data_IF_658797162228
#
_entry.id   IF_658797162228
#
_cell.length_a   1.000
_cell.length_b   1.000
_cell.length_c   1.000
_cell.angle_alpha   90.00
_cell.angle_beta   90.00
_cell.angle_gamma   90.00
#
_symmetry.space_group_name_H-M   'P 1'
#
loop_
_entity.id
_entity.type
_entity.pdbx_description
1 polymer ?
#
# COMPACT_ATOMS: atom_id res chain seq x y z
N UNK A 1 -29.07 -8.22 54.10
CA UNK A 1 -27.97 -8.36 53.58
C UNK A 1 -27.51 -9.73 52.68
N UNK A 2 -27.62 -9.65 50.88
CA UNK A 2 -27.15 -10.71 50.23
C UNK A 2 -25.70 -10.36 49.90
N UNK A 3 -24.90 -11.27 50.72
CA UNK A 3 -23.37 -10.96 50.38
C UNK A 3 -23.45 -11.42 48.53
N UNK A 4 -23.66 -10.40 47.69
CA UNK A 4 -23.60 -10.76 46.52
C UNK A 4 -21.83 -11.24 46.03
N UNK A 5 -21.21 -12.32 45.98
CA UNK A 5 -19.53 -13.25 45.66
C UNK A 5 -19.64 -12.35 44.40
N UNK A 6 -18.24 -11.72 44.34
CA UNK A 6 -17.63 -11.13 43.33
C UNK A 6 -17.12 -12.07 42.43
N UNK A 7 -17.85 -12.46 41.39
CA UNK A 7 -17.03 -13.28 40.27
C UNK A 7 -16.99 -12.49 38.66
N UNK A 8 -15.48 -11.69 39.06
CA UNK A 8 -15.20 -10.59 37.79
C UNK A 8 -15.47 -11.15 36.62
N UNK A 9 -15.00 -12.52 36.37
CA UNK A 9 -15.10 -13.24 35.21
C UNK A 9 -16.87 -13.65 34.73
N UNK A 10 -17.16 -13.62 35.67
CA UNK A 10 -19.06 -14.18 35.27
C UNK A 10 -19.75 -12.59 35.35
N UNK A 11 -19.17 -11.59 35.88
CA UNK A 11 -19.94 -10.69 35.65
C UNK A 11 -19.55 -10.14 34.16
N UNK A 12 -18.12 -10.43 34.09
CA UNK A 12 -17.16 -9.99 32.27
C UNK A 12 -18.08 -10.69 31.39
N UNK A 13 -18.09 -12.07 31.44
CA UNK A 13 -18.81 -12.85 31.00
C UNK A 13 -20.58 -12.17 30.44
N UNK A 14 -21.28 -11.79 31.57
CA UNK A 14 -22.67 -11.50 31.30
C UNK A 14 -22.36 -10.16 30.65
N UNK A 15 -22.13 -9.26 30.77
CA UNK A 15 -21.58 -8.01 29.97
C UNK A 15 -21.17 -8.24 28.52
N UNK A 16 -19.87 -9.26 28.17
CA UNK A 16 -19.93 -8.91 26.99
C UNK A 16 -21.01 -9.67 26.20
N UNK A 17 -21.40 -10.92 26.37
CA UNK A 17 -23.07 -11.20 25.99
C UNK A 17 -24.04 -10.46 25.74
N UNK A 18 -24.31 -9.33 26.81
CA UNK A 18 -25.46 -8.04 26.64
C UNK A 18 -24.38 -7.25 25.64
N UNK A 19 -23.41 -6.96 25.59
CA UNK A 19 -23.04 -6.14 24.20
C UNK A 19 -22.99 -6.60 22.92
N UNK A 20 -23.08 -7.91 22.86
CA UNK A 20 -23.13 -8.70 21.80
C UNK A 20 -24.67 -8.89 21.63
N UNK A 21 -25.14 -8.93 22.02
CA UNK A 21 -26.92 -8.79 21.91
C UNK A 21 -27.34 -7.42 21.58
N UNK A 22 -27.21 -6.37 21.96
CA UNK A 22 -26.88 -4.74 21.35
C UNK A 22 -26.45 -4.71 20.42
N UNK A 23 -25.18 -5.62 20.12
CA UNK A 23 -24.63 -4.94 18.52
C UNK A 23 -24.82 -5.75 17.71
N UNK A 24 -25.46 -7.04 17.80
CA UNK A 24 -26.41 -7.72 17.06
C UNK A 24 -27.55 -7.30 16.54
N UNK A 25 -28.48 -6.66 17.29
CA UNK A 25 -29.46 -6.22 17.19
C UNK A 25 -29.53 -4.82 16.36
N UNK A 26 -28.57 -4.38 16.51
CA UNK A 26 -28.43 -3.15 15.84
C UNK A 26 -27.89 -3.10 14.29
N UNK A 27 -26.78 -4.25 13.96
CA UNK A 27 -26.80 -4.81 13.05
C UNK A 27 -27.39 -5.40 11.81
N UNK A 28 -28.32 -5.97 13.09
CA UNK A 28 -29.66 -6.97 12.65
C UNK A 28 -31.13 -6.08 11.88
N UNK A 29 -31.12 -5.09 12.33
CA UNK A 29 -32.04 -4.33 12.26
C UNK A 29 -31.53 -3.21 10.95
N UNK A 30 -30.66 -2.97 10.56
CA UNK A 30 -29.50 -2.35 9.66
C UNK A 30 -30.07 -2.65 8.18
N UNK A 31 -29.80 -4.59 8.30
CA UNK A 31 -30.08 -4.91 7.32
C UNK A 31 -31.37 -5.48 7.01
N UNK A 32 -32.27 -5.21 7.68
CA UNK A 32 -33.34 -5.48 7.54
C UNK A 32 -34.22 -4.13 6.84
N UNK A 33 -33.61 -2.80 7.04
CA UNK A 33 -33.86 -2.02 6.22
C UNK A 33 -32.93 -1.54 4.78
N UNK A 34 -32.06 -2.14 4.83
CA UNK A 34 -30.97 -1.90 3.40
C UNK A 34 -31.26 -2.78 2.86
N UNK A 35 -32.29 -3.92 2.94
CA UNK A 35 -32.86 -5.02 1.67
C UNK A 35 -34.16 -4.00 1.01
N UNK A 36 -34.81 -2.96 1.95
CA UNK A 36 -35.87 -2.27 0.75
C UNK A 36 -35.54 -1.36 -0.05
N UNK A 37 -34.36 -0.93 0.38
CA UNK A 37 -33.62 0.43 -1.12
C UNK A 37 -33.06 -0.31 -2.23
N UNK A 38 -32.43 -1.50 -2.17
CA UNK A 38 -31.84 -2.22 -2.97
C UNK A 38 -32.63 -2.97 -3.73
N UNK A 39 -34.44 -2.90 -3.82
CA UNK A 39 -34.84 -2.98 -4.85
C UNK A 39 -35.40 -4.87 -5.14
N UNK A 40 -35.09 -6.11 -4.27
CA UNK A 40 -35.16 -7.05 -4.43
C UNK A 40 -36.50 -7.36 -3.86
N UNK A 41 -37.28 -7.08 -5.40
CA UNK A 41 -38.64 -7.75 -5.22
C UNK A 41 -37.99 -9.60 -6.33
N UNK A 42 -38.77 -10.27 -5.91
CA UNK A 42 -38.62 -11.48 -6.65
C UNK A 42 -39.09 -11.84 -8.18
N UNK A 43 -38.33 -11.96 -8.97
CA UNK A 43 -38.43 -12.10 -10.65
C UNK A 43 -37.05 -12.81 -11.10
N UNK A 44 -37.27 -14.08 -11.54
CA UNK A 44 -36.12 -14.85 -12.10
C UNK A 44 -36.15 -14.97 -13.39
N UNK A 45 -34.89 -15.84 -14.03
CA UNK A 45 -34.63 -16.24 -15.00
C UNK A 45 -34.00 -15.33 -16.50
N UNK A 46 -33.05 -16.34 -16.84
CA UNK A 46 -32.08 -16.59 -18.05
C UNK A 46 -32.11 -15.20 -18.87
N UNK A 47 -31.27 -15.15 -19.56
CA UNK A 47 -31.07 -15.60 -20.75
C UNK A 47 -29.71 -15.40 -21.38
N UNK A 48 -28.52 -16.28 -21.86
CA UNK A 48 -27.71 -16.45 -22.92
C UNK A 48 -27.83 -15.19 -24.02
N UNK A 49 -26.95 -14.17 -24.18
CA UNK A 49 -27.00 -13.43 -25.48
C UNK A 49 -25.77 -13.42 -25.77
N UNK A 50 -25.40 -14.46 -26.60
CA UNK A 50 -24.57 -14.66 -28.01
C UNK A 50 -23.24 -13.49 -27.60
N UNK A 51 -22.52 -14.39 -28.11
CA UNK A 51 -21.32 -14.05 -28.81
C UNK A 51 -20.98 -13.44 -30.02
N UNK A 52 -21.26 -12.16 -30.69
CA UNK A 52 -21.40 -11.69 -32.17
C UNK A 52 -19.86 -12.29 -32.08
N UNK A 53 -19.82 -13.35 -33.35
CA UNK A 53 -18.35 -12.96 -34.16
C UNK A 53 -18.56 -11.53 -34.95
N UNK A 54 -18.03 -10.81 -34.56
CA UNK A 54 -17.88 -9.37 -35.21
C UNK A 54 -16.71 -9.71 -36.79
N UNK A 55 -16.67 -9.67 -37.70
CA UNK A 55 -15.83 -9.38 -38.83
C UNK A 55 -14.22 -9.61 -38.70
N UNK A 56 -13.88 -10.82 -39.59
CA UNK A 56 -11.96 -10.62 -40.04
C UNK A 56 -12.04 -9.37 -40.48
N UNK A 57 -11.55 -8.10 -39.84
CA UNK A 57 -10.80 -6.75 -39.75
C UNK A 57 -9.53 -7.55 -40.24
N UNK A 58 -8.84 -7.12 -41.37
CA UNK A 58 -7.40 -7.58 -41.68
C UNK A 58 -6.73 -6.52 -40.80
N UNK A 59 -6.41 -6.49 -39.90
CA UNK A 59 -5.83 -5.27 -39.48
C UNK A 59 -4.14 -5.26 -40.24
N UNK A 60 -4.21 -4.44 -41.03
CA UNK A 60 -2.70 -4.10 -42.03
C UNK A 60 -1.71 -3.67 -41.20
N UNK A 61 -0.34 -4.32 -41.11
CA UNK A 61 1.04 -4.02 -39.88
C UNK A 61 1.85 -3.49 -40.79
N UNK A 62 1.83 -2.22 -40.73
CA UNK A 62 3.01 -1.64 -41.73
C UNK A 62 4.26 -2.24 -41.14
N UNK A 63 5.63 -2.44 -42.02
CA UNK A 63 6.68 -3.14 -42.02
C UNK A 63 7.50 -1.95 -40.67
N UNK A 64 8.13 -2.45 -40.01
CA UNK A 64 8.88 -1.28 -39.62
C UNK A 64 10.32 -0.86 -40.11
N UNK A 65 10.27 0.48 -40.26
CA UNK A 65 11.86 0.64 -41.12
C UNK A 65 12.58 0.73 -39.73
N UNK A 66 14.06 0.48 -39.96
CA UNK A 66 15.04 0.82 -39.45
C UNK A 66 15.59 1.91 -38.74
N UNK A 67 15.58 2.19 -37.96
CA UNK A 67 15.49 3.48 -36.79
C UNK A 67 17.31 3.54 -36.72
N UNK A 68 17.56 4.79 -37.80
CA UNK A 68 19.23 4.76 -37.62
C UNK A 68 19.56 5.76 -36.52
N UNK A 69 20.53 4.75 -35.37
CA UNK A 69 20.39 5.13 -34.22
C UNK A 69 21.72 6.75 -34.46
N UNK A 70 21.08 8.05 -33.84
CA UNK A 70 21.72 8.69 -34.59
C UNK A 70 22.02 8.90 -32.19
N UNK A 71 23.24 9.05 -32.45
CA UNK A 71 23.94 9.13 -31.01
C UNK A 71 23.44 10.16 -30.45
N UNK A 72 22.84 10.46 -29.52
CA UNK A 72 23.01 12.22 -28.91
C UNK A 72 24.58 12.02 -27.86
N UNK A 73 25.02 12.94 -28.54
CA UNK A 73 26.52 12.94 -27.91
C UNK A 73 25.73 14.38 -26.73
N UNK A 74 24.93 13.95 -25.60
CA UNK A 74 25.28 14.10 -24.21
C UNK A 74 26.29 14.49 -23.75
N UNK A 75 26.96 15.72 -23.67
CA UNK A 75 27.83 16.43 -22.69
C UNK A 75 27.44 16.05 -21.38
N UNK A 76 27.81 15.07 -21.26
CA UNK A 76 26.96 14.91 -19.44
C UNK A 76 28.27 15.56 -18.77
N UNK A 77 28.01 16.48 -18.34
CA UNK A 77 28.47 16.92 -17.20
C UNK A 77 28.62 16.42 -16.01
N UNK A 78 29.48 15.62 -15.98
CA UNK A 78 29.79 14.44 -14.94
C UNK A 78 30.30 14.98 -13.30
N UNK A 79 28.96 15.59 -12.96
CA UNK A 79 28.82 15.97 -11.32
C UNK A 79 29.25 14.35 -10.29
N UNK A 80 30.41 14.64 -9.82
CA UNK A 80 31.27 13.54 -9.82
C UNK A 80 30.26 12.83 -8.07
N UNK A 81 29.83 10.95 -8.57
CA UNK A 81 29.23 10.30 -7.39
C UNK A 81 29.31 10.71 -5.94
N UNK A 82 28.25 11.32 -5.87
CA UNK A 82 27.82 11.01 -4.23
C UNK A 82 28.22 9.49 -3.36
N UNK A 83 28.04 8.54 -3.08
CA UNK A 83 27.94 7.91 -2.84
C UNK A 83 26.82 8.26 -1.69
N UNK A 84 26.10 7.41 -1.62
CA UNK A 84 24.99 7.05 -0.32
C UNK A 84 25.73 7.36 1.08
N UNK A 85 25.97 8.36 1.66
CA UNK A 85 26.57 7.98 2.90
C UNK A 85 25.78 7.49 3.84
N UNK A 86 25.86 6.26 3.82
CA UNK A 86 24.77 5.27 4.53
C UNK A 86 25.99 5.23 6.14
N UNK A 87 25.39 6.13 6.88
CA UNK A 87 26.16 5.93 8.62
C UNK A 87 25.28 6.02 9.14
N UNK A 88 24.33 5.15 9.59
CA UNK A 88 23.80 4.90 10.98
C UNK A 88 23.71 3.52 10.83
N UNK A 89 24.09 2.50 11.52
CA UNK A 89 24.77 1.41 11.96
C UNK A 89 23.52 0.67 12.87
N UNK A 90 22.02 1.14 12.48
CA UNK A 90 21.21 0.46 13.41
C UNK A 90 21.02 -1.32 13.43
N UNK A 91 20.69 -1.00 14.95
CA UNK A 91 20.46 -2.88 14.86
C UNK A 91 19.33 -3.47 13.72
N UNK A 92 20.22 -4.49 13.06
CA UNK A 92 20.09 -5.30 11.84
C UNK A 92 18.16 -5.29 11.87
N UNK A 93 17.70 -4.35 11.10
CA UNK A 93 16.32 -3.97 11.06
C UNK A 93 15.87 -5.43 10.18
N UNK A 94 14.98 -5.97 10.74
CA UNK A 94 14.34 -6.92 10.11
C UNK A 94 13.72 -6.93 8.08
N UNK A 95 13.64 -5.27 8.15
CA UNK A 95 13.25 -4.98 6.72
C UNK A 95 14.16 -3.79 6.45
N UNK A 96 15.14 -3.54 4.87
CA UNK A 96 15.79 -2.64 5.01
C UNK A 96 15.01 -1.96 3.93
N UNK A 97 15.18 -0.52 3.92
CA UNK A 97 15.16 0.39 2.84
C UNK A 97 16.06 0.59 2.12
N UNK A 98 15.58 1.46 0.94
CA UNK A 98 16.61 2.17 0.29
C UNK A 98 15.81 3.08 -0.59
N UNK A 99 16.47 4.83 -0.76
CA UNK A 99 15.65 5.62 -1.66
C UNK A 99 16.84 5.72 -2.74
N UNK A 100 16.53 5.36 -4.20
CA UNK A 100 17.36 5.81 -5.14
C UNK A 100 17.84 7.29 -5.59
N UNK A 101 16.62 8.00 -4.88
CA UNK A 101 16.95 9.31 -5.38
C UNK A 101 17.10 10.18 -4.22
N UNK A 102 18.29 11.05 -3.96
CA UNK A 102 18.52 11.54 -2.60
C UNK A 102 17.55 13.31 -3.02
N UNK A 103 17.17 13.80 -3.59
CA UNK A 103 16.67 15.43 -4.09
C UNK A 103 16.26 14.66 -5.96
N UNK A 104 14.93 15.18 -5.52
CA UNK A 104 13.92 15.17 -6.74
C UNK A 104 13.17 16.50 -6.86
N UNK A 105 12.68 16.68 -8.12
CA UNK A 105 11.79 18.19 -8.40
C UNK A 105 10.36 17.28 -7.98
N UNK A 106 9.33 18.11 -7.66
CA UNK A 106 8.47 18.48 -6.79
C UNK A 106 7.50 17.53 -8.63
N UNK A 107 6.84 16.51 -7.40
CA UNK A 107 5.88 15.26 -8.38
C UNK A 107 7.15 14.70 -9.33
N UNK A 108 8.50 14.30 -9.10
CA UNK A 108 9.44 13.27 -9.47
C UNK A 108 8.92 12.35 -8.53
N UNK A 109 8.95 11.27 -9.71
CA UNK A 109 9.28 10.27 -8.63
C UNK A 109 10.41 9.40 -7.93
N UNK A 110 9.89 8.76 -7.15
CA UNK A 110 11.07 8.68 -5.62
C UNK A 110 10.65 6.73 -5.62
N UNK A 111 11.93 6.22 -6.40
CA UNK A 111 12.12 4.92 -6.16
C UNK A 111 12.58 4.55 -4.89
N UNK A 112 11.90 3.70 -4.08
CA UNK A 112 12.19 2.93 -2.75
C UNK A 112 12.61 1.56 -3.16
N UNK A 113 13.32 1.02 -2.71
CA UNK A 113 13.51 -0.31 -2.99
C UNK A 113 14.17 -1.24 -1.12
N UNK A 114 13.92 -2.58 -1.23
CA UNK A 114 14.59 -2.83 0.17
C UNK A 114 14.63 -4.45 0.17
N UNK A 115 14.95 -5.00 1.61
CA UNK A 115 14.97 -6.41 1.73
C UNK A 115 13.90 -7.02 2.99
N UNK A 116 13.09 -7.87 2.93
CA UNK A 116 12.61 -8.17 3.98
C UNK A 116 13.25 -9.57 4.33
N UNK A 117 13.51 -10.26 4.78
CA UNK A 117 14.20 -11.52 4.76
C UNK A 117 13.46 -12.70 5.53
N UNK A 118 12.08 -12.49 6.32
CA UNK A 118 11.41 -13.29 7.00
C UNK A 118 9.69 -12.68 6.26
N UNK A 119 10.07 -11.93 5.38
CA UNK A 119 7.94 -11.24 4.92
C UNK A 119 8.14 -11.56 3.72
N UNK A 120 8.69 -12.83 3.29
CA UNK A 120 8.05 -13.30 1.76
C UNK A 120 5.98 -13.42 1.47
N UNK A 121 5.63 -12.81 0.67
CA UNK A 121 4.13 -12.44 0.89
C UNK A 121 3.76 -11.46 1.51
N UNK A 122 4.63 -10.68 2.59
CA UNK A 122 3.87 -9.88 3.56
C UNK A 122 3.74 -8.70 2.51
N UNK A 123 2.43 -7.56 3.16
CA UNK A 123 1.75 -6.31 2.60
C UNK A 123 2.56 -5.21 3.25
N UNK A 124 3.52 -4.62 2.58
CA UNK A 124 4.32 -3.20 3.24
C UNK A 124 3.15 -1.79 2.89
N UNK A 125 3.09 -1.38 3.84
CA UNK A 125 2.85 0.18 4.02
C UNK A 125 3.59 0.83 3.82
N UNK A 126 3.91 1.96 2.55
CA UNK A 126 4.65 3.10 2.85
C UNK A 126 4.14 3.74 3.27
N UNK A 127 5.01 4.39 4.83
CA UNK A 127 4.76 5.85 5.36
C UNK A 127 5.59 6.99 5.50
N UNK A 128 5.37 7.84 5.37
CA UNK A 128 5.70 9.28 5.55
C UNK A 128 5.71 9.55 7.06
N UNK A 129 6.96 10.82 7.64
CA UNK A 129 7.01 11.38 8.51
C UNK A 129 6.19 12.57 8.35
N UNK A 130 5.34 12.72 9.11
CA UNK A 130 4.31 14.11 9.19
C UNK A 130 4.12 14.81 10.32
N UNK A 131 4.57 16.12 10.83
CA UNK A 131 4.34 16.81 11.97
C UNK A 131 4.98 15.97 13.07
N UNK A 132 6.06 15.12 12.91
CA UNK A 132 6.56 13.89 13.77
C UNK A 132 5.98 13.24 14.07
N UNK A 133 4.71 12.67 13.22
CA UNK A 133 4.37 11.68 13.30
C UNK A 133 4.27 10.99 11.88
N UNK A 134 4.47 9.00 12.13
CA UNK A 134 4.19 8.36 10.89
C UNK A 134 2.91 8.53 10.47
N UNK A 135 2.67 8.58 9.27
CA UNK A 135 1.33 8.72 9.09
C UNK A 135 1.48 7.74 7.29
N UNK A 136 0.25 6.99 7.12
CA UNK A 136 0.30 6.43 5.71
C UNK A 136 0.35 6.56 4.01
N UNK A 137 1.41 6.59 3.73
CA UNK A 137 1.26 6.97 2.66
C UNK A 137 0.66 6.23 1.67
N UNK A 138 -0.11 7.15 0.59
CA UNK A 138 -1.08 5.58 0.12
C UNK A 138 -0.80 4.81 -0.94
N UNK A 139 0.56 3.98 -0.81
CA UNK A 139 1.20 2.90 -1.72
C UNK A 139 1.65 1.86 -0.86
N UNK A 140 0.99 0.67 -1.16
CA UNK A 140 1.59 -0.48 -1.01
C UNK A 140 2.69 -1.65 -1.62
N UNK A 141 3.31 -2.47 -1.07
CA UNK A 141 3.83 -3.07 -1.91
C UNK A 141 3.95 -4.40 -1.35
N UNK A 142 3.77 -5.44 -2.22
CA UNK A 142 4.36 -7.02 -1.66
C UNK A 142 5.33 -7.48 -1.73
N UNK A 143 5.79 -7.99 -0.55
CA UNK A 143 7.10 -8.99 -0.41
C UNK A 143 7.77 -9.86 -1.58
N UNK A 144 8.32 -9.99 -2.63
CA UNK A 144 8.84 -11.16 -3.29
C UNK A 144 10.27 -11.45 -3.67
N UNK A 145 10.09 -12.73 -3.31
CA UNK A 145 11.92 -13.24 -2.95
C UNK A 145 12.92 -12.34 -2.19
N UNK A 146 11.85 -12.14 -1.03
CA UNK A 146 12.46 -11.25 0.05
C UNK A 146 12.86 -9.84 -0.51
N UNK A 147 12.33 -9.67 -1.62
CA UNK A 147 12.72 -7.98 -1.55
C UNK A 147 11.26 -7.58 -2.05
N UNK A 148 11.53 -6.02 -2.01
CA UNK A 148 10.44 -5.06 -2.66
C UNK A 148 10.68 -3.97 -3.26
N UNK A 149 9.90 -3.43 -4.44
CA UNK A 149 10.47 -2.43 -5.00
C UNK A 149 9.09 -1.30 -5.24
N UNK A 150 9.14 -0.13 -4.87
CA UNK A 150 8.00 0.54 -5.15
C UNK A 150 8.38 1.70 -5.56
N UNK A 151 7.48 3.03 -6.20
CA UNK A 151 7.93 4.49 -5.75
C UNK A 151 6.72 5.08 -5.36
N UNK A 152 7.15 6.52 -4.94
CA UNK A 152 6.30 7.51 -4.32
C UNK A 152 6.51 8.55 -4.87
N UNK A 153 5.53 9.28 -5.13
CA UNK A 153 5.24 10.97 -5.93
C UNK A 153 4.88 11.63 -4.66
N UNK A 154 5.26 13.12 -4.70
CA UNK A 154 4.97 13.85 -3.49
C UNK A 154 4.84 15.42 -4.29
N UNK A 155 4.25 16.31 -3.65
CA UNK A 155 4.76 17.69 -4.44
C UNK A 155 4.76 18.12 -3.08
N UNK A 156 4.90 18.06 -1.86
CA UNK A 156 5.22 18.47 -0.25
C UNK A 156 6.80 18.60 -0.34
N UNK A 157 7.39 19.90 -0.73
CA UNK A 157 8.31 20.52 -0.55
C UNK A 157 9.43 20.22 0.70
N UNK A 158 10.88 20.36 0.41
CA UNK A 158 11.54 20.29 1.74
C UNK A 158 11.87 18.73 1.96
N UNK A 159 12.76 18.38 3.29
CA UNK A 159 12.98 17.00 3.45
C UNK A 159 11.80 16.45 3.84
N UNK A 160 11.22 15.29 2.80
CA UNK A 160 10.63 13.94 3.10
C UNK A 160 11.33 12.98 3.46
N UNK A 161 10.84 12.06 5.07
CA UNK A 161 11.30 11.01 5.81
C UNK A 161 10.19 10.16 4.68
N UNK A 162 10.50 8.63 4.80
CA UNK A 162 9.65 7.64 3.96
C UNK A 162 10.20 6.18 5.05
N UNK A 163 9.23 5.65 5.84
CA UNK A 163 9.98 4.23 5.73
C UNK A 163 8.76 3.20 5.51
N UNK A 164 8.71 2.00 5.50
CA UNK A 164 7.65 0.85 5.26
C UNK A 164 7.81 0.36 6.41
N UNK A 165 5.79 0.04 6.44
CA UNK A 165 5.56 -0.95 8.02
C UNK A 165 5.00 -2.19 7.29
N UNK A 166 5.25 -3.37 7.85
CA UNK A 166 4.71 -4.76 7.64
C UNK A 166 3.04 -4.23 8.09
N UNK A 167 2.05 -4.56 7.25
CA UNK A 167 0.92 -4.45 7.62
C UNK A 167 0.26 -5.57 8.82
N UNK A 168 0.42 -6.22 8.74
CA UNK A 168 0.07 -7.71 9.92
C UNK A 168 1.09 -7.93 10.86
N UNK A 169 2.54 -7.70 11.18
CA UNK A 169 3.80 -7.99 12.12
C UNK A 169 3.73 -6.28 12.96
N UNK A 170 3.16 -5.08 12.38
CA UNK A 170 3.84 -4.05 12.71
C UNK A 170 5.20 -3.98 12.53
N UNK A 171 6.20 -4.47 12.32
CA UNK A 171 7.48 -4.06 12.16
C UNK A 171 7.51 -3.29 11.02
N UNK A 172 8.82 -2.33 11.18
CA UNK A 172 9.27 -0.97 10.63
C UNK A 172 10.45 -1.39 10.31
N UNK A 173 11.01 -0.76 8.99
CA UNK A 173 11.96 0.01 8.36
C UNK A 173 12.96 0.80 9.03
N UNK A 174 14.43 0.99 8.65
CA UNK A 174 14.81 2.16 8.96
C UNK A 174 14.54 3.11 7.86
N UNK A 175 14.42 4.70 8.45
CA UNK A 175 14.26 5.63 7.58
C UNK A 175 14.60 6.09 6.76
N UNK A 176 14.08 6.37 5.66
CA UNK A 176 15.08 7.15 4.44
C UNK A 176 14.52 8.63 4.07
N UNK A 177 15.88 9.58 3.97
CA UNK A 177 15.25 11.07 3.81
C UNK A 177 15.70 11.39 2.01
N UNK A 178 14.61 12.36 1.44
CA UNK A 178 14.59 12.76 0.25
C UNK A 178 14.03 14.10 0.05
N UNK A 179 14.93 14.64 -0.11
CA UNK A 179 14.55 16.31 -0.27
C UNK A 179 13.70 16.65 -1.83
N UNK A 180 12.85 17.63 -1.72
CA UNK A 180 11.62 17.92 -2.78
C UNK A 180 11.84 19.28 -3.01
N UNK A 181 12.17 19.73 -4.24
CA UNK A 181 12.06 20.76 -4.77
C UNK A 181 13.31 21.64 -4.83
#
# INVERSE_FOLDING_TARGET
>A
MSESKDRPVLTGLVALVAVAAVVGLLFGLAALFGTKVLGLDGGGVDASAEATSGSETTMYLPEPEPTETTEPTTTAEAQPGQAPSSTETTPAEQISLSASQVSVSPMQQIDLTGTYAQGEGAILQVQRLEGGTWSDFPVTVSVSNQTFSTYVQTSQAGVNRFRVKDTDSDLTSNEVEVTVG
#
